data_IF_380886987179
#
_entry.id   IF_380886987179
#
_cell.length_a   1.000
_cell.length_b   1.000
_cell.length_c   1.000
_cell.angle_alpha   90.00
_cell.angle_beta   90.00
_cell.angle_gamma   90.00
#
_symmetry.space_group_name_H-M   'P 1'
#
loop_
_entity.id
_entity.type
_entity.pdbx_description
1 polymer ?
#
# COMPACT_ATOMS: atom_id res chain seq x y z
N UNK A 1 11.92 -14.80 23.32
CA UNK A 1 12.72 -14.30 22.07
C UNK A 1 12.01 -13.58 21.10
N UNK A 2 10.72 -13.74 21.06
CA UNK A 2 9.88 -13.14 20.08
C UNK A 2 9.96 -11.64 20.38
N UNK A 3 10.13 -10.82 21.39
CA UNK A 3 10.40 -9.44 22.32
C UNK A 3 11.64 -8.87 21.72
N UNK A 4 12.53 -9.64 20.99
CA UNK A 4 14.17 -9.63 20.87
C UNK A 4 14.62 -8.99 19.73
N UNK A 5 15.33 -7.91 19.50
CA UNK A 5 15.37 -7.41 18.19
C UNK A 5 15.77 -8.41 16.87
N UNK A 6 15.61 -8.19 16.00
CA UNK A 6 16.09 -9.30 14.93
C UNK A 6 17.16 -8.96 14.33
N UNK A 7 18.05 -9.24 14.92
CA UNK A 7 19.68 -9.43 14.39
C UNK A 7 20.33 -10.52 13.40
N UNK A 8 21.03 -10.06 12.01
CA UNK A 8 21.97 -11.26 11.54
C UNK A 8 22.81 -11.91 12.86
N UNK A 9 23.87 -12.83 12.16
CA UNK A 9 24.84 -13.25 13.02
C UNK A 9 25.95 -12.28 12.66
N UNK A 10 25.92 -11.08 11.70
CA UNK A 10 26.82 -10.54 11.72
C UNK A 10 26.73 -8.83 12.16
N UNK A 11 25.37 -8.89 13.31
CA UNK A 11 24.73 -7.52 14.14
C UNK A 11 24.30 -6.78 12.87
N UNK A 12 23.84 -7.02 11.94
CA UNK A 12 22.67 -6.22 11.17
C UNK A 12 21.40 -6.51 11.93
N UNK A 13 20.88 -4.78 12.03
CA UNK A 13 19.39 -5.08 12.44
C UNK A 13 18.39 -5.18 11.71
N UNK A 14 17.58 -5.90 11.42
CA UNK A 14 16.21 -6.08 10.66
C UNK A 14 14.84 -5.81 10.88
N UNK A 15 13.98 -5.04 10.08
CA UNK A 15 12.54 -4.50 10.71
C UNK A 15 12.04 -6.17 10.59
N UNK A 16 11.09 -6.43 11.65
CA UNK A 16 10.39 -8.02 11.25
C UNK A 16 8.86 -7.05 11.75
N UNK A 17 8.23 -6.80 10.56
CA UNK A 17 6.83 -5.61 10.66
C UNK A 17 5.95 -7.11 10.39
N UNK A 18 4.62 -6.72 11.03
CA UNK A 18 3.41 -7.84 9.94
C UNK A 18 2.63 -7.33 9.30
N UNK A 19 1.94 -7.91 8.34
CA UNK A 19 1.15 -7.65 7.06
C UNK A 19 -0.14 -8.07 7.36
N UNK A 20 -1.26 -6.99 7.10
CA UNK A 20 -2.63 -7.25 8.11
C UNK A 20 -3.46 -6.75 6.52
N UNK A 21 -4.75 -7.64 6.99
CA UNK A 21 -5.88 -7.55 5.84
C UNK A 21 -7.21 -6.91 6.64
N UNK A 22 -7.26 -6.54 7.68
CA UNK A 22 -8.26 -6.60 8.60
C UNK A 22 -8.07 -5.19 9.41
N UNK A 23 -8.64 -4.29 10.15
CA UNK A 23 -7.87 -3.48 11.19
C UNK A 23 -8.50 -4.65 12.89
N UNK A 24 -9.14 -6.03 12.37
CA UNK A 24 -8.98 -6.71 13.92
C UNK A 24 -7.55 -7.54 13.79
N UNK A 25 -6.66 -7.73 12.65
CA UNK A 25 -5.84 -8.54 13.02
C UNK A 25 -5.14 -8.24 13.52
N UNK A 26 -5.23 -7.46 13.88
CA UNK A 26 -4.06 -6.74 15.33
C UNK A 26 -4.20 -6.91 16.53
N UNK A 27 -5.86 -7.39 16.89
CA UNK A 27 -6.21 -7.11 18.16
C UNK A 27 -5.45 -8.85 18.62
N UNK A 28 -5.02 -10.23 18.10
CA UNK A 28 -4.48 -10.81 18.52
C UNK A 28 -3.00 -10.95 18.57
N UNK A 29 -1.80 -10.13 17.99
CA UNK A 29 -0.83 -9.71 17.76
C UNK A 29 -0.39 -8.70 19.14
N UNK A 30 0.35 -9.35 19.89
CA UNK A 30 1.30 -8.67 20.92
C UNK A 30 2.38 -7.80 20.01
N UNK A 31 2.26 -6.25 20.09
CA UNK A 31 2.93 -5.18 19.33
C UNK A 31 4.55 -5.30 19.77
N UNK A 32 4.74 -5.83 20.86
CA UNK A 32 6.32 -5.96 21.93
C UNK A 32 6.67 -7.09 20.86
N UNK A 33 6.12 -7.80 19.97
CA UNK A 33 6.43 -8.70 19.37
C UNK A 33 6.95 -8.69 18.02
N UNK A 34 6.73 -7.98 17.46
CA UNK A 34 6.91 -6.98 16.28
C UNK A 34 7.53 -5.55 15.91
N UNK A 35 7.77 -5.03 14.68
CA UNK A 35 8.47 -3.51 14.27
C UNK A 35 7.53 -2.75 13.99
N UNK A 36 6.00 -3.25 13.71
CA UNK A 36 5.09 -2.10 13.78
C UNK A 36 4.28 -2.85 12.31
N UNK A 37 3.82 -2.45 11.66
CA UNK A 37 2.99 -2.66 10.17
C UNK A 37 3.50 -2.37 9.01
N UNK A 38 3.94 -3.64 8.20
CA UNK A 38 4.74 -3.63 7.18
C UNK A 38 3.86 -3.61 5.62
N UNK A 39 3.04 -3.67 5.72
CA UNK A 39 1.73 -3.81 4.60
C UNK A 39 0.23 -4.01 5.58
N UNK A 40 -0.18 -2.99 5.65
CA UNK A 40 -2.05 -3.10 5.77
C UNK A 40 -2.26 -3.08 4.65
N UNK A 41 -3.49 -4.05 4.29
CA UNK A 41 -3.98 -3.55 2.08
C UNK A 41 -5.25 -3.40 3.10
N UNK A 42 -5.86 -2.29 2.15
CA UNK A 42 -7.25 -1.54 2.48
C UNK A 42 -8.46 -2.15 1.69
N UNK A 43 -8.25 -2.86 0.87
CA UNK A 43 -9.32 -3.56 0.05
C UNK A 43 -10.58 -4.06 1.01
N UNK A 44 -10.29 -4.84 2.14
CA UNK A 44 -11.47 -4.86 3.47
C UNK A 44 -12.48 -4.02 3.52
N UNK A 45 -11.93 -2.39 3.22
CA UNK A 45 -13.08 -1.39 3.40
C UNK A 45 -13.66 -1.39 1.90
N UNK A 46 -13.48 -1.99 0.61
CA UNK A 46 -14.06 -1.89 -0.71
C UNK A 46 -15.04 -3.27 -0.94
N UNK A 47 -16.08 -3.43 0.07
CA UNK A 47 -16.82 -4.65 -0.25
C UNK A 47 -18.22 -4.06 -1.42
N UNK A 48 -19.31 -4.16 -1.17
CA UNK A 48 -20.50 -3.69 -1.67
C UNK A 48 -20.61 -2.71 -1.77
N UNK A 49 -20.22 -1.80 -0.80
CA UNK A 49 -20.20 -0.13 -1.39
C UNK A 49 -18.71 0.20 -0.98
N UNK A 50 -18.73 1.91 -2.00
CA UNK A 50 -17.45 2.36 -1.34
C UNK A 50 -17.81 2.94 0.22
N UNK A 51 -16.52 2.85 0.48
CA UNK A 51 -16.36 3.33 2.13
C UNK A 51 -16.27 4.83 2.02
N UNK A 52 -16.97 5.84 3.56
CA UNK A 52 -16.86 6.60 3.65
C UNK A 52 -15.57 7.37 4.43
N UNK A 53 -15.49 9.04 4.59
CA UNK A 53 -14.03 8.92 4.71
C UNK A 53 -13.91 8.38 6.51
N UNK A 54 -15.29 8.82 7.37
CA UNK A 54 -15.07 8.18 8.95
C UNK A 54 -15.11 6.59 8.83
N UNK A 55 -15.50 5.58 8.06
CA UNK A 55 -15.50 4.68 8.21
C UNK A 55 -13.51 4.61 7.94
N UNK A 56 -13.23 4.57 7.04
CA UNK A 56 -11.45 4.18 6.37
C UNK A 56 -10.81 5.38 7.62
N UNK A 57 -11.51 6.23 7.92
CA UNK A 57 -10.67 7.11 9.27
C UNK A 57 -10.24 6.10 10.71
N UNK A 58 -11.52 5.87 10.88
CA UNK A 58 -11.72 5.07 11.92
C UNK A 58 -10.84 3.46 12.17
N UNK A 59 -10.75 3.09 11.05
CA UNK A 59 -10.23 1.37 10.60
C UNK A 59 -8.28 1.90 10.55
N UNK A 60 -7.99 3.66 10.06
CA UNK A 60 -6.83 3.54 10.35
C UNK A 60 -6.48 3.65 11.62
N UNK A 61 -6.88 4.42 11.95
CA UNK A 61 -6.74 5.19 13.53
C UNK A 61 -6.65 3.77 14.82
N UNK A 62 -7.21 2.80 14.61
CA UNK A 62 -7.53 1.14 15.29
C UNK A 62 -6.10 1.14 14.92
N UNK A 63 -5.76 0.97 13.89
CA UNK A 63 -4.14 0.23 14.02
C UNK A 63 -3.21 0.99 14.11
N UNK A 64 -2.85 2.68 14.25
CA UNK A 64 -1.99 3.47 14.36
C UNK A 64 -2.37 3.17 16.04
N UNK A 65 -3.52 3.45 16.75
CA UNK A 65 -3.01 3.44 17.88
C UNK A 65 -2.82 2.03 18.93
N UNK A 66 -3.01 1.01 18.09
CA UNK A 66 -2.48 -0.14 18.47
C UNK A 66 -0.74 -0.18 18.20
N UNK A 67 -0.26 0.32 17.48
CA UNK A 67 1.23 0.37 16.99
C UNK A 67 2.07 1.10 17.84
N UNK A 68 1.21 2.31 18.46
CA UNK A 68 1.93 3.55 19.42
C UNK A 68 3.45 4.23 18.03
N UNK A 69 4.18 4.23 18.75
CA UNK A 69 5.39 4.24 18.16
C UNK A 69 5.68 3.95 16.74
N UNK A 70 5.28 2.71 16.54
CA UNK A 70 5.68 1.91 15.56
C UNK A 70 5.30 2.23 14.72
N UNK A 71 6.35 1.97 13.14
CA UNK A 71 5.51 2.36 12.11
C UNK A 71 4.51 1.83 11.55
N UNK A 72 3.44 2.18 10.98
CA UNK A 72 2.47 1.67 10.02
C UNK A 72 2.38 1.96 8.78
N UNK A 73 2.46 1.27 7.64
CA UNK A 73 2.68 1.54 6.22
C UNK A 73 1.11 0.88 5.45
N UNK A 74 0.14 2.08 5.73
CA UNK A 74 -1.27 1.41 4.53
C UNK A 74 -0.72 1.75 3.38
N UNK A 75 -1.32 0.46 2.84
CA UNK A 75 -1.07 0.72 1.14
C UNK A 75 -2.50 1.40 0.72
N UNK A 76 -2.70 2.62 -0.19
CA UNK A 76 -4.02 2.73 -0.90
C UNK A 76 -4.52 1.24 -1.53
N UNK A 77 -6.28 1.80 -1.95
CA UNK A 77 -6.94 0.81 -2.42
C UNK A 77 -6.20 0.05 -3.67
N UNK A 78 -5.67 -0.95 -3.75
CA UNK A 78 -5.64 -1.73 -5.03
C UNK A 78 -6.74 -2.80 -5.19
N UNK A 79 -7.77 -2.37 -6.05
CA UNK A 79 -8.36 -2.92 -6.46
C UNK A 79 -8.43 -2.98 -7.96
N UNK A 80 -8.77 -4.02 -8.52
CA UNK A 80 -8.83 -4.59 -10.34
C UNK A 80 -8.15 -5.60 -10.04
N UNK A 81 -7.64 -6.23 -11.11
CA UNK A 81 -6.93 -7.55 -11.53
C UNK A 81 -8.11 -8.79 -10.53
N UNK A 82 -7.61 -9.60 -9.44
CA UNK A 82 -8.62 -10.48 -8.85
C UNK A 82 -9.05 -9.75 -8.05
N UNK A 83 -9.73 -8.67 -8.16
CA UNK A 83 -10.21 -7.82 -6.74
C UNK A 83 -11.33 -7.10 -7.36
N UNK A 84 -12.09 -7.38 -8.18
CA UNK A 84 -13.28 -6.55 -8.61
C UNK A 84 -13.95 -5.58 -7.22
N UNK A 85 -14.20 -4.41 -7.51
CA UNK A 85 -15.33 -4.05 -6.13
C UNK A 85 -16.36 -3.16 -7.09
N UNK A 86 -17.42 -3.78 -7.37
CA UNK A 86 -18.70 -3.50 -7.44
C UNK A 86 -18.79 -1.41 -7.89
N UNK A 87 -19.07 -1.16 -9.00
CA UNK A 87 -19.41 0.10 -8.91
C UNK A 87 -17.79 0.98 -8.87
N UNK A 88 -17.32 0.67 -8.89
CA UNK A 88 -15.47 0.98 -8.48
C UNK A 88 -14.72 0.68 -9.93
N UNK A 89 -14.56 -0.74 -10.02
CA UNK A 89 -14.02 -1.80 -11.06
C UNK A 89 -14.37 -1.89 -12.01
N UNK A 90 -13.70 -1.86 -13.29
CA UNK A 90 -14.61 -2.13 -14.66
C UNK A 90 -14.06 -3.58 -15.49
N UNK A 91 -14.70 -4.03 -16.01
CA UNK A 91 -14.39 -5.37 -16.88
C UNK A 91 -13.56 -4.92 -17.78
N UNK A 92 -12.27 -5.85 -17.92
CA UNK A 92 -11.42 -6.13 -18.75
C UNK A 92 -10.80 -7.60 -19.07
N UNK A 93 -10.55 -7.83 -20.38
CA UNK A 93 -9.71 -8.45 -20.62
C UNK A 93 -8.27 -9.02 -19.83
N UNK A 94 -8.00 -7.95 -19.91
CA UNK A 94 -6.28 -8.44 -19.08
C UNK A 94 -6.39 -7.30 -17.70
N UNK A 95 -7.31 -7.99 -16.44
CA UNK A 95 -7.70 -7.37 -15.84
C UNK A 95 -6.20 -6.56 -14.33
N UNK A 96 -5.34 -7.90 -14.78
CA UNK A 96 -4.17 -7.36 -14.08
C UNK A 96 -2.95 -6.63 -15.34
N UNK A 97 -3.09 -6.00 -16.47
CA UNK A 97 -2.76 -5.09 -17.36
C UNK A 97 -3.50 -4.17 -17.39
N UNK A 98 -4.41 -4.14 -16.61
CA UNK A 98 -5.35 -2.70 -16.92
C UNK A 98 -5.80 -1.57 -16.13
N UNK A 99 -6.83 -1.46 -15.76
CA UNK A 99 -7.37 0.36 -14.78
C UNK A 99 -7.46 -0.50 -13.37
N UNK A 100 -6.32 -0.69 -12.29
CA UNK A 100 -5.93 -0.92 -11.43
C UNK A 100 -5.08 -0.42 -10.33
N UNK A 101 -5.17 -0.64 -9.03
CA UNK A 101 -4.21 0.24 -8.10
C UNK A 101 -4.38 1.96 -8.53
N UNK A 102 -2.87 2.14 -8.75
CA UNK A 102 -3.36 3.82 -8.37
C UNK A 102 -3.88 4.61 -9.70
N UNK A 103 -3.45 3.76 -10.94
CA UNK A 103 -4.17 4.20 -11.93
C UNK A 103 -6.22 4.05 -12.02
N UNK A 104 -6.33 3.36 -11.30
CA UNK A 104 -7.73 3.28 -11.08
C UNK A 104 -8.07 4.58 -9.64
N UNK A 105 -6.89 4.55 -9.01
CA UNK A 105 -7.37 6.17 -7.95
C UNK A 105 -7.21 7.14 -8.52
N UNK A 106 -6.17 7.34 -9.90
CA UNK A 106 -6.10 8.68 -11.21
C UNK A 106 -7.91 8.83 -11.54
N UNK A 107 -8.26 7.56 -12.12
CA UNK A 107 -9.00 7.90 -13.20
C UNK A 107 -10.29 7.82 -12.33
N UNK A 108 -10.45 7.87 -11.09
CA UNK A 108 -11.94 8.08 -10.18
C UNK A 108 -11.15 8.98 -8.66
N UNK A 109 -10.92 10.37 -9.25
CA UNK A 109 -10.33 10.59 -8.07
C UNK A 109 -11.26 11.52 -6.91
N UNK A 110 -12.81 10.84 -6.58
CA UNK A 110 -14.11 11.15 -6.33
C UNK A 110 -13.48 10.12 -4.63
N UNK A 111 -13.55 8.83 -4.96
CA UNK A 111 -13.11 8.09 -4.17
C UNK A 111 -11.76 7.61 -3.73
N UNK A 112 -10.71 8.46 -4.51
CA UNK A 112 -9.49 8.35 -3.76
C UNK A 112 -9.03 9.52 -3.00
N UNK A 113 -9.50 10.38 -3.28
CA UNK A 113 -9.69 11.88 -2.57
C UNK A 113 -10.18 11.49 -1.06
N UNK A 114 -11.37 10.44 -0.89
CA UNK A 114 -12.15 10.54 0.56
C UNK A 114 -10.98 9.28 1.30
N UNK A 115 -10.05 8.29 0.59
CA UNK A 115 -8.99 8.02 1.22
C UNK A 115 -8.30 8.68 1.33
N UNK A 116 -7.48 9.31 0.89
CA UNK A 116 -6.43 10.52 1.22
C UNK A 116 -7.14 11.14 2.29
N UNK A 117 -7.94 11.87 2.62
CA UNK A 117 -8.65 12.77 3.82
C UNK A 117 -8.29 11.90 4.56
N UNK A 118 -9.12 10.42 4.43
CA UNK A 118 -9.03 9.83 6.03
C UNK A 118 -7.73 9.23 6.14
N UNK A 119 -6.80 9.27 5.39
CA UNK A 119 -5.46 8.78 5.99
C UNK A 119 -4.36 9.85 6.32
N UNK A 120 -5.00 10.88 5.71
CA UNK A 120 -4.55 12.84 6.18
C UNK A 120 -4.74 12.78 7.71
N UNK A 121 -5.86 12.44 7.96
CA UNK A 121 -6.79 12.56 9.46
C UNK A 121 -6.27 11.26 10.37
N UNK A 122 -5.91 10.58 9.95
CA UNK A 122 -5.43 9.38 10.75
C UNK A 122 -4.10 9.64 11.43
N UNK A 123 -3.26 10.18 10.25
CA UNK A 123 -1.87 10.05 10.61
C UNK A 123 -1.43 10.47 11.69
N UNK A 124 -2.09 11.75 12.77
CA UNK A 124 -2.03 12.00 13.87
C UNK A 124 -2.13 11.47 14.92
N UNK A 125 -2.27 10.23 14.62
CA UNK A 125 -2.76 9.51 15.88
C UNK A 125 -1.35 7.86 15.72
N UNK A 126 -0.27 8.35 14.97
CA UNK A 126 0.69 7.59 15.37
C UNK A 126 1.79 7.59 14.16
N UNK A 127 3.06 6.74 14.07
CA UNK A 127 3.26 6.61 12.76
C UNK A 127 2.83 6.46 10.91
N UNK A 128 2.16 7.34 10.83
CA UNK A 128 1.91 6.56 9.51
C UNK A 128 2.68 6.99 8.56
N UNK A 129 3.15 5.43 7.48
CA UNK A 129 3.16 5.92 6.31
C UNK A 129 2.26 5.54 5.47
N UNK A 130 1.99 6.14 3.78
CA UNK A 130 1.64 5.72 3.00
C UNK A 130 2.39 4.78 1.76
N UNK A 131 1.58 4.15 1.08
CA UNK A 131 2.30 3.38 -0.26
C UNK A 131 1.22 3.49 -1.24
N UNK A 132 1.63 4.02 -2.51
CA UNK A 132 0.99 3.42 -3.93
C UNK A 132 1.32 2.32 -4.48
N UNK A 133 0.29 1.71 -4.65
CA UNK A 133 0.70 0.49 -5.45
C UNK A 133 0.29 0.53 -7.31
N UNK A 134 0.93 -0.41 -7.94
CA UNK A 134 1.06 -0.66 -9.47
C UNK A 134 1.76 1.52 -10.15
N UNK A 135 2.42 1.78 -9.55
CA UNK A 135 3.41 2.93 -9.84
C UNK A 135 4.29 1.91 -11.14
N UNK A 136 3.87 2.78 -12.59
CA UNK A 136 4.76 2.47 -13.44
C UNK A 136 5.56 3.44 -13.82
N UNK A 137 5.09 4.59 -13.95
CA UNK A 137 5.74 5.96 -14.05
C UNK A 137 5.95 6.65 -12.99
N UNK A 138 7.04 7.85 -13.03
CA UNK A 138 7.19 9.08 -11.51
C UNK A 138 6.01 9.97 -11.70
N UNK A 139 5.44 10.01 -13.00
CA UNK A 139 4.48 11.16 -13.30
C UNK A 139 3.22 10.40 -12.47
N UNK A 140 2.96 9.09 -12.50
CA UNK A 140 1.88 8.69 -11.23
C UNK A 140 2.07 9.19 -9.95
N UNK A 141 3.14 8.76 -9.58
CA UNK A 141 3.24 9.06 -8.11
C UNK A 141 3.33 10.98 -7.61
N UNK A 142 3.88 12.20 -8.51
CA UNK A 142 3.72 12.96 -8.74
C UNK A 142 2.16 13.23 -8.69
N UNK A 143 1.63 12.80 -9.17
CA UNK A 143 -0.60 13.05 -9.57
C UNK A 143 -0.61 12.67 -8.33
N UNK A 144 -0.16 11.67 -7.72
CA UNK A 144 -1.24 11.36 -6.19
C UNK A 144 -0.30 11.99 -4.96
N UNK A 145 0.84 12.28 -4.73
CA UNK A 145 1.32 13.43 -4.32
C UNK A 145 0.97 15.29 -4.25
N UNK A 146 0.73 15.27 -5.56
CA UNK A 146 0.06 16.54 -5.68
C UNK A 146 -1.25 16.58 -5.11
N UNK A 147 -2.37 15.28 -5.36
CA UNK A 147 -3.93 15.08 -4.63
C UNK A 147 -3.55 15.08 -2.94
N UNK A 148 -2.18 14.81 -2.37
CA UNK A 148 -2.04 14.62 -0.76
C UNK A 148 -2.39 15.96 -0.64
N UNK A 149 -1.40 16.74 -0.96
CA UNK A 149 -0.94 18.11 -0.65
C UNK A 149 -2.73 19.12 -1.00
N UNK A 150 -3.35 18.94 -2.25
CA UNK A 150 -4.77 19.60 -1.94
C UNK A 150 -5.48 19.17 -1.30
N UNK A 151 -5.55 17.94 -0.89
CA UNK A 151 -6.66 17.67 0.44
C UNK A 151 -6.10 18.15 1.61
N UNK A 152 -4.84 18.02 1.80
CA UNK A 152 -3.96 18.36 3.36
C UNK A 152 -4.40 20.30 3.17
N UNK A 153 -4.24 20.76 2.32
CA UNK A 153 -5.00 22.34 2.48
C UNK A 153 -6.35 22.48 2.47
N UNK A 154 -6.92 21.31 2.11
CA UNK A 154 -8.29 21.73 2.41
C UNK A 154 -8.65 21.17 3.69
N UNK A 155 -8.14 20.36 4.29
CA UNK A 155 -8.33 19.80 6.22
C UNK A 155 -7.66 21.32 6.42
N UNK A 156 -6.78 21.68 6.57
CA UNK A 156 -6.55 22.89 6.85
C UNK A 156 -7.33 24.19 6.95
N UNK A 157 -7.76 24.45 5.82
CA UNK A 157 -8.80 25.28 5.49
C UNK A 157 -9.62 25.26 6.20
N UNK A 158 -10.54 23.85 6.85
CA UNK A 158 -11.71 23.75 7.30
C UNK A 158 -10.99 23.73 9.47
N UNK A 159 -10.10 23.49 9.64
CA UNK A 159 -9.38 23.64 11.13
C UNK A 159 -9.10 21.83 11.49
N UNK A 160 -9.19 21.56 10.58
CA UNK A 160 -9.44 19.49 10.68
C UNK A 160 -8.07 19.33 10.87
N UNK A 161 -8.05 18.87 12.45
CA UNK A 161 -6.68 18.24 12.64
C UNK A 161 -6.22 17.01 11.65
N UNK A 162 -4.90 17.42 10.75
CA UNK A 162 -4.37 16.23 10.00
C UNK A 162 -2.56 16.32 10.14
N UNK A 163 -2.03 15.39 9.17
CA UNK A 163 -0.30 15.33 9.01
C UNK A 163 -0.27 14.89 7.98
N UNK A 164 0.51 15.18 7.32
CA UNK A 164 1.29 14.39 5.65
C UNK A 164 2.01 13.58 6.35
N UNK A 165 1.63 11.74 5.92
CA UNK A 165 2.78 10.98 6.24
C UNK A 165 4.01 10.84 4.66
N UNK A 166 4.80 10.19 5.55
CA UNK A 166 5.74 9.82 3.97
C UNK A 166 5.09 9.32 3.04
N UNK A 167 4.95 9.71 1.87
CA UNK A 167 4.47 9.01 0.65
C UNK A 167 5.94 7.83 -0.08
N UNK A 168 5.57 6.37 -0.23
CA UNK A 168 6.20 5.70 -1.14
C UNK A 168 5.39 4.66 -2.10
N UNK A 169 5.72 3.67 -2.30
CA UNK A 169 5.55 3.34 -3.39
C UNK A 169 6.10 1.59 -3.65
N UNK A 170 4.78 0.75 -3.84
CA UNK A 170 5.15 -0.56 -3.95
C UNK A 170 5.49 -1.11 -5.25
N UNK A 171 7.17 -1.23 -5.25
CA UNK A 171 8.01 -1.77 -5.99
C UNK A 171 6.86 -3.38 -6.86
N UNK A 172 6.33 -2.96 -7.54
CA UNK A 172 5.43 -4.63 -7.98
C UNK A 172 5.56 -4.17 -9.62
N UNK A 173 5.72 -3.17 -10.06
CA UNK A 173 5.95 -2.68 -12.28
C UNK A 173 7.36 -3.48 -12.29
N UNK A 174 7.78 -4.00 -13.08
CA UNK A 174 9.04 -3.71 -13.62
C UNK A 174 9.95 -2.31 -13.98
N UNK A 175 8.93 -1.89 -14.38
CA UNK A 175 9.65 -0.50 -15.24
C UNK A 175 10.29 0.55 -14.18
N UNK A 176 9.60 0.02 -12.25
CA UNK A 176 9.72 1.04 -11.18
C UNK A 176 11.27 0.31 -10.97
N UNK A 177 11.69 -1.07 -11.17
CA UNK A 177 12.96 -2.17 -10.61
C UNK A 177 14.05 -1.85 -11.86
N UNK A 178 13.45 -1.53 -12.82
CA UNK A 178 15.04 -1.01 -13.81
C UNK A 178 15.30 0.52 -13.81
N UNK A 179 14.83 1.34 -13.27
CA UNK A 179 14.85 2.62 -12.86
C UNK A 179 14.80 2.95 -11.84
N UNK A 180 15.37 2.58 -10.74
CA UNK A 180 14.24 3.10 -9.54
C UNK A 180 15.09 4.80 -9.32
N UNK A 181 16.09 5.13 -9.66
CA UNK A 181 16.83 6.06 -9.59
C UNK A 181 15.81 7.38 -10.12
N UNK A 182 15.11 6.97 -11.36
CA UNK A 182 14.31 7.94 -11.80
C UNK A 182 12.75 8.39 -10.24
N UNK A 183 13.04 8.16 -9.38
CA UNK A 183 11.71 8.08 -8.00
C UNK A 183 12.22 8.44 -7.28
N UNK A 184 13.63 9.56 -7.44
CA UNK A 184 14.35 10.43 -5.70
C UNK A 184 13.12 11.25 -5.40
N UNK A 185 11.77 10.76 -5.65
CA UNK A 185 10.92 12.08 -5.00
C UNK A 185 10.07 11.38 -3.85
N UNK A 186 10.41 9.80 -3.62
CA UNK A 186 10.09 8.62 -3.37
C UNK A 186 10.49 8.62 -1.91
N UNK A 187 9.66 8.40 -0.88
CA UNK A 187 9.88 8.35 0.90
C UNK A 187 10.67 7.11 0.97
N UNK A 188 10.03 6.20 0.52
CA UNK A 188 10.03 4.70 0.41
C UNK A 188 10.25 3.60 -0.44
N UNK A 189 10.70 2.45 -0.77
CA UNK A 189 10.18 1.61 -1.30
C UNK A 189 9.86 0.40 -0.57
N UNK A 190 8.62 -0.60 -1.44
CA UNK A 190 8.48 -1.48 -0.72
C UNK A 190 8.19 -2.70 -1.75
N UNK A 191 8.90 -3.88 -1.71
CA UNK A 191 8.88 -4.95 -2.82
C UNK A 191 7.48 -5.61 -2.88
N UNK A 192 6.26 -5.40 -3.92
CA UNK A 192 5.29 -6.09 -4.26
C UNK A 192 5.83 -7.30 -5.05
N UNK A 193 6.67 -8.72 -4.20
CA UNK A 193 7.07 -9.49 -4.80
C UNK A 193 6.27 -10.81 -5.95
N UNK A 194 4.75 -10.79 -5.62
CA UNK A 194 3.61 -11.51 -5.80
C UNK A 194 3.75 -10.71 -7.10
N UNK A 195 2.84 -9.47 -7.79
CA UNK A 195 3.10 -8.64 -8.47
C UNK A 195 4.28 -8.80 -9.83
N UNK A 196 5.54 -8.30 -8.61
CA UNK A 196 7.00 -8.06 -9.46
C UNK A 196 7.02 -9.50 -10.28
N UNK A 197 6.77 -10.49 -9.74
CA UNK A 197 6.99 -12.03 -10.39
C UNK A 197 6.24 -12.29 -11.54
N UNK A 198 5.04 -11.63 -11.40
CA UNK A 198 4.03 -11.91 -12.20
C UNK A 198 4.46 -11.43 -13.38
N UNK A 199 4.75 -10.33 -13.32
CA UNK A 199 5.05 -9.09 -14.48
C UNK A 199 6.42 -9.28 -15.02
N UNK A 200 7.19 -9.73 -13.96
CA UNK A 200 8.59 -10.06 -14.90
C UNK A 200 8.78 -11.28 -15.42
N UNK A 201 7.95 -12.27 -14.87
CA UNK A 201 7.86 -13.52 -15.23
C UNK A 201 6.75 -13.37 -16.78
N UNK A 202 6.01 -12.80 -16.48
CA UNK A 202 5.01 -12.87 -17.81
C UNK A 202 3.67 -14.11 -17.59
N UNK A 203 3.87 -14.21 -16.53
CA UNK A 203 2.81 -15.62 -15.50
C UNK A 203 2.01 -15.41 -14.55
N UNK A 204 1.10 -15.12 -15.06
CA UNK A 204 -0.39 -14.58 -13.82
C UNK A 204 -0.81 -15.64 -13.08
N UNK A 205 -0.43 -14.96 -11.38
CA UNK A 205 -0.49 -15.94 -10.75
C UNK A 205 -1.44 -16.67 -10.18
N UNK A 206 -2.96 -16.56 -10.69
CA UNK A 206 -3.77 -17.19 -11.07
C UNK A 206 -4.63 -18.26 -11.79
N UNK A 207 -3.40 -18.12 -12.66
CA UNK A 207 -3.37 -19.38 -14.00
C UNK A 207 -2.50 -20.50 -13.59
N UNK A 208 -3.34 -21.50 -13.52
CA UNK A 208 -2.83 -23.31 -13.19
C UNK A 208 -1.95 -23.17 -14.62
N UNK A 209 -1.72 -23.38 -15.12
CA UNK A 209 -1.50 -23.56 -16.40
C UNK A 209 0.25 -23.09 -16.59
N UNK A 210 0.47 -21.99 -16.06
CA UNK A 210 1.73 -21.49 -16.15
C UNK A 210 2.28 -20.81 -14.69
N UNK A 211 1.69 -21.67 -13.50
CA UNK A 211 2.14 -21.39 -12.42
C UNK A 211 4.11 -22.25 -11.79
N UNK A 212 4.36 -23.02 -12.88
CA UNK A 212 5.79 -23.25 -12.67
C UNK A 212 6.39 -22.03 -13.00
N UNK A 213 6.09 -20.82 -14.00
CA UNK A 213 7.43 -19.82 -14.18
C UNK A 213 7.05 -18.62 -13.23
N UNK A 214 5.73 -19.03 -12.13
CA UNK A 214 5.96 -17.86 -11.02
C UNK A 214 7.03 -17.75 -10.03
N UNK A 215 7.99 -18.63 -10.27
CA UNK A 215 9.22 -18.44 -9.09
C UNK A 215 9.97 -16.79 -8.02
N UNK A 216 9.13 -16.62 -7.19
CA UNK A 216 10.00 -15.21 -6.81
C UNK A 216 11.75 -15.82 -6.70
N UNK A 217 12.21 -17.27 -7.03
CA UNK A 217 13.90 -16.97 -7.08
C UNK A 217 14.30 -17.22 -8.03
N UNK A 218 13.48 -16.49 -9.09
CA UNK A 218 13.90 -16.74 -10.47
C UNK A 218 15.45 -15.85 -10.29
N UNK A 219 16.42 -15.78 -11.16
CA UNK A 219 17.43 -14.71 -11.17
C UNK A 219 17.28 -13.12 -11.65
N UNK A 220 16.25 -13.55 -12.22
CA UNK A 220 15.34 -11.90 -13.15
C UNK A 220 14.94 -11.49 -11.76
N UNK A 221 14.06 -12.03 -10.78
CA UNK A 221 13.10 -11.29 -9.79
C UNK A 221 14.14 -10.78 -8.66
N UNK A 222 15.08 -11.65 -8.53
CA UNK A 222 16.02 -11.62 -7.73
C UNK A 222 16.90 -10.30 -7.57
N UNK A 223 16.75 -9.85 -9.24
CA UNK A 223 18.07 -8.70 -9.33
C UNK A 223 17.22 -7.32 -9.58
#
# INVERSE_FOLDING_TARGET
>A
FLARPAVTKAGTAVRVQVNIADPSDVDDIDIATCDGVGLMRTEFLFGKTLPDEETQYRAYRKVLEWAGEKPVTIRTVDAGGDKPVPGFTIEESNPFLGLRGIRLSLARPEVFRVQIRALLRAAVHGSLKVMFPMIAVVEEYRQAAATFAEEQARLAAHGIAHKMPPLGIMVEVPSVAIVPEAFVEVAFFSIGSNDLTQYVMAAARDNAAVAHLNSVRHPAVLR
#
